data_IF_811148740029
#
_entry.id   IF_811148740029
#
_cell.length_a   1.000
_cell.length_b   1.000
_cell.length_c   1.000
_cell.angle_alpha   90.00
_cell.angle_beta   90.00
_cell.angle_gamma   90.00
#
_symmetry.space_group_name_H-M   'P 1'
#
loop_
_entity.id
_entity.type
_entity.pdbx_description
1 polymer ?
#
# COMPACT_ATOMS: atom_id res chain seq x y z
N UNK A 1 23.86 -8.37 -33.92
CA UNK A 1 24.51 -7.50 -34.80
C UNK A 1 25.78 -7.07 -34.26
N UNK A 2 26.46 -7.19 -32.87
CA UNK A 2 28.21 -7.24 -32.54
C UNK A 2 28.87 -8.00 -32.88
N UNK A 3 28.26 -9.19 -32.68
CA UNK A 3 29.25 -10.75 -32.60
C UNK A 3 29.71 -10.82 -34.58
N UNK A 4 28.82 -10.08 -35.36
CA UNK A 4 28.98 -10.48 -37.02
C UNK A 4 30.35 -9.63 -37.03
N UNK A 5 30.19 -8.36 -36.59
CA UNK A 5 31.39 -7.21 -36.58
C UNK A 5 32.75 -8.05 -36.06
N UNK A 6 32.81 -8.36 -34.98
CA UNK A 6 33.83 -9.15 -34.16
C UNK A 6 34.64 -9.84 -34.80
N UNK A 7 33.93 -10.44 -35.69
CA UNK A 7 34.09 -11.88 -36.51
C UNK A 7 34.42 -11.79 -37.35
N UNK A 8 34.08 -10.44 -38.26
CA UNK A 8 34.46 -9.99 -39.87
C UNK A 8 36.34 -9.07 -39.46
N UNK A 9 36.21 -8.33 -38.35
CA UNK A 9 37.53 -7.67 -38.19
C UNK A 9 38.50 -8.47 -37.51
N UNK A 10 38.79 -9.93 -37.14
CA UNK A 10 38.89 -10.61 -36.75
C UNK A 10 39.85 -10.99 -37.87
N UNK A 11 39.02 -11.27 -39.07
CA UNK A 11 39.46 -12.21 -40.61
C UNK A 11 39.85 -11.04 -41.42
N UNK A 12 40.00 -9.75 -40.89
CA UNK A 12 40.69 -9.04 -42.03
C UNK A 12 41.64 -8.64 -41.35
N UNK A 13 42.08 -8.38 -40.23
CA UNK A 13 43.41 -8.54 -39.46
C UNK A 13 44.36 -9.50 -40.03
N UNK A 14 43.71 -11.24 -39.81
CA UNK A 14 44.80 -12.40 -40.15
C UNK A 14 44.77 -11.81 -41.70
N UNK A 15 44.29 -11.59 -42.44
CA UNK A 15 44.50 -11.53 -44.15
C UNK A 15 45.78 -10.36 -44.23
N UNK A 16 45.43 -9.41 -43.57
CA UNK A 16 46.30 -8.08 -43.65
C UNK A 16 47.83 -8.10 -42.77
N UNK A 17 47.67 -9.06 -41.87
CA UNK A 17 48.96 -9.49 -41.32
C UNK A 17 49.75 -11.19 -41.87
N UNK A 18 48.96 -11.46 -43.00
CA UNK A 18 49.68 -12.46 -44.15
C UNK A 18 50.06 -11.90 -45.10
N UNK A 19 49.92 -10.60 -45.39
CA UNK A 19 50.33 -9.80 -46.35
C UNK A 19 51.41 -9.36 -46.38
N UNK A 20 51.41 -8.72 -44.26
CA UNK A 20 52.84 -7.87 -44.07
C UNK A 20 54.26 -8.81 -43.95
N UNK A 21 54.13 -10.73 -43.28
CA UNK A 21 55.09 -11.28 -43.55
C UNK A 21 55.30 -11.60 -44.96
N UNK A 22 54.63 -11.57 -46.23
CA UNK A 22 54.84 -11.87 -48.04
C UNK A 22 55.73 -11.17 -48.19
N UNK A 23 55.83 -9.90 -47.71
CA UNK A 23 56.44 -8.46 -47.83
C UNK A 23 57.97 -8.74 -47.86
N UNK A 24 58.30 -9.49 -46.80
CA UNK A 24 59.90 -9.34 -46.15
C UNK A 24 60.57 -10.87 -46.31
N UNK A 25 60.08 -10.87 -47.47
CA UNK A 25 61.06 -12.57 -47.87
C UNK A 25 60.72 -12.55 -49.16
N UNK A 26 61.49 -10.89 -49.52
CA UNK A 26 61.65 -10.70 -51.28
C UNK A 26 63.20 -11.02 -51.21
N UNK A 27 63.77 -12.33 -51.55
CA UNK A 27 64.75 -13.29 -51.52
C UNK A 27 65.36 -12.33 -52.75
N UNK A 28 66.38 -11.46 -52.93
CA UNK A 28 67.50 -10.87 -53.87
C UNK A 28 67.93 -11.83 -54.14
N UNK A 29 67.77 -12.31 -55.90
CA UNK A 29 68.87 -13.14 -56.61
C UNK A 29 70.03 -12.20 -56.83
N UNK A 30 71.18 -12.98 -56.45
CA UNK A 30 72.38 -12.80 -56.66
C UNK A 30 72.84 -12.94 -58.49
N UNK A 31 73.52 -11.80 -59.21
CA UNK A 31 73.29 -12.24 -60.83
C UNK A 31 74.62 -13.09 -61.20
N UNK A 32 74.35 -14.12 -61.58
CA UNK A 32 75.37 -15.27 -61.57
C UNK A 32 74.51 -15.78 -63.32
N UNK A 33 74.57 -15.52 -64.50
CA UNK A 33 74.21 -16.27 -65.93
C UNK A 33 73.05 -16.42 -66.63
N UNK A 34 73.47 -15.52 -67.60
CA UNK A 34 72.41 -15.84 -68.91
C UNK A 34 71.64 -14.77 -69.32
N UNK A 35 72.01 -14.22 -70.79
CA UNK A 35 71.68 -13.18 -71.11
C UNK A 35 70.14 -13.26 -72.03
N UNK A 36 69.51 -14.30 -72.10
CA UNK A 36 67.54 -14.03 -72.70
C UNK A 36 66.29 -13.56 -71.93
N UNK A 37 66.14 -14.12 -70.84
CA UNK A 37 65.20 -13.95 -69.70
C UNK A 37 64.86 -12.48 -69.83
N UNK A 38 65.35 -11.49 -69.53
CA UNK A 38 65.27 -9.96 -69.21
C UNK A 38 64.29 -9.22 -70.40
N UNK A 39 64.32 -9.78 -71.51
CA UNK A 39 63.87 -8.83 -72.48
C UNK A 39 61.84 -9.61 -72.50
N UNK A 40 62.28 -11.00 -72.36
CA UNK A 40 61.00 -11.79 -72.09
C UNK A 40 59.82 -11.18 -71.33
N UNK A 41 60.50 -11.19 -69.84
CA UNK A 41 59.72 -10.56 -69.12
C UNK A 41 59.33 -9.34 -68.95
N UNK A 42 59.96 -8.12 -69.33
CA UNK A 42 59.25 -6.92 -69.88
C UNK A 42 57.94 -7.16 -70.72
N UNK A 43 58.13 -7.67 -72.02
CA UNK A 43 57.28 -7.74 -72.76
C UNK A 43 56.18 -8.38 -72.66
N UNK A 44 56.25 -9.80 -71.67
CA UNK A 44 55.12 -10.60 -71.07
C UNK A 44 54.48 -9.52 -69.87
N UNK A 45 54.55 -8.61 -69.38
CA UNK A 45 54.37 -7.76 -68.27
C UNK A 45 53.42 -6.80 -68.98
N UNK A 46 53.60 -5.97 -70.09
CA UNK A 46 53.64 -5.39 -70.70
C UNK A 46 52.16 -5.65 -71.61
N UNK A 47 52.42 -6.87 -72.06
CA UNK A 47 51.31 -7.73 -72.72
C UNK A 47 50.22 -7.90 -72.23
N UNK A 48 50.70 -8.22 -70.43
CA UNK A 48 49.18 -8.93 -69.54
C UNK A 48 48.61 -7.44 -69.42
N UNK A 49 49.40 -6.52 -68.75
CA UNK A 49 48.74 -5.31 -68.81
C UNK A 49 47.69 -4.78 -70.46
N UNK A 50 48.36 -5.23 -71.35
CA UNK A 50 47.28 -4.61 -72.87
C UNK A 50 46.38 -5.63 -73.05
N UNK A 51 46.30 -6.93 -72.61
CA UNK A 51 45.34 -7.67 -72.24
C UNK A 51 44.18 -7.46 -71.09
N UNK A 52 44.90 -7.07 -70.07
CA UNK A 52 43.90 -6.39 -69.37
C UNK A 52 42.83 -4.54 -69.47
N UNK A 53 43.57 -3.99 -70.21
CA UNK A 53 42.87 -2.97 -70.59
C UNK A 53 42.01 -3.51 -71.94
N UNK A 54 42.48 -4.35 -72.38
CA UNK A 54 41.37 -5.50 -73.53
C UNK A 54 40.13 -5.86 -73.02
N UNK A 55 40.21 -6.66 -72.08
CA UNK A 55 39.30 -7.04 -71.24
C UNK A 55 38.58 -5.66 -70.39
N UNK A 56 38.95 -4.58 -70.02
CA UNK A 56 37.80 -3.84 -69.35
C UNK A 56 37.17 -2.97 -70.82
N UNK A 57 37.79 -3.00 -72.03
CA UNK A 57 36.91 -2.58 -73.00
C UNK A 57 36.00 -3.51 -73.08
N UNK A 58 36.31 -4.80 -73.56
CA UNK A 58 35.09 -5.39 -73.20
C UNK A 58 33.71 -5.60 -72.79
N UNK A 59 34.35 -5.44 -71.57
CA UNK A 59 33.43 -5.30 -69.96
C UNK A 59 32.36 -4.04 -70.46
N UNK A 60 33.20 -2.69 -70.75
CA UNK A 60 32.36 -1.48 -70.93
C UNK A 60 31.66 -1.70 -72.55
N UNK A 61 32.09 -2.27 -73.53
CA UNK A 61 31.23 -2.63 -74.90
C UNK A 61 30.00 -3.09 -74.61
N UNK A 62 30.06 -4.49 -73.69
CA UNK A 62 29.13 -5.26 -72.67
C UNK A 62 27.83 -4.59 -72.25
N UNK A 63 28.37 -3.53 -71.31
CA UNK A 63 27.46 -2.55 -70.85
C UNK A 63 26.96 -1.73 -71.72
N UNK A 64 27.45 -1.23 -72.56
CA UNK A 64 27.29 0.11 -73.05
C UNK A 64 26.30 -0.55 -74.16
N UNK A 65 26.71 -1.82 -75.15
CA UNK A 65 25.64 -2.54 -76.07
C UNK A 65 24.52 -2.71 -75.14
N UNK A 66 24.34 -2.74 -73.90
CA UNK A 66 23.02 -3.27 -72.96
C UNK A 66 22.63 -2.31 -73.05
N UNK A 67 23.18 -1.08 -72.71
CA UNK A 67 22.18 0.45 -72.21
C UNK A 67 21.39 0.45 -73.60
N UNK A 68 22.35 0.26 -74.74
CA UNK A 68 21.98 0.50 -76.04
C UNK A 68 20.52 0.01 -76.00
N UNK A 69 20.32 -1.36 -75.99
CA UNK A 69 19.29 -2.36 -76.50
C UNK A 69 18.17 -1.57 -75.28
N UNK A 70 18.75 -1.56 -74.22
CA UNK A 70 17.37 -1.42 -73.61
C UNK A 70 17.00 0.27 -73.57
N UNK A 71 17.73 1.12 -74.08
CA UNK A 71 16.86 1.87 -74.37
C UNK A 71 16.28 2.71 -75.85
N UNK A 72 16.75 1.47 -76.66
CA UNK A 72 16.07 1.20 -77.66
C UNK A 72 16.33 2.47 -79.00
N UNK A 73 18.10 2.64 -78.57
CA UNK A 73 18.90 3.90 -79.34
C UNK A 73 20.00 3.51 -80.12
N UNK A 74 20.01 4.59 -81.64
CA UNK A 74 20.80 3.59 -82.96
C UNK A 74 22.27 3.91 -82.23
N UNK A 75 22.75 5.20 -82.09
CA UNK A 75 23.96 5.80 -81.64
C UNK A 75 24.27 5.82 -80.14
N UNK A 76 25.00 5.92 -79.92
CA UNK A 76 26.13 6.14 -78.26
C UNK A 76 25.72 7.83 -77.94
N UNK A 77 26.06 8.85 -78.82
CA UNK A 77 25.94 9.89 -78.50
C UNK A 77 24.30 10.33 -78.34
N UNK A 78 23.42 9.51 -79.03
CA UNK A 78 21.83 9.76 -78.41
C UNK A 78 21.40 9.06 -77.44
N UNK A 79 22.41 8.39 -76.85
CA UNK A 79 22.17 7.62 -75.13
C UNK A 79 22.37 8.72 -74.37
N UNK A 80 23.80 9.66 -74.62
CA UNK A 80 24.28 10.62 -73.20
C UNK A 80 23.19 11.50 -73.37
N UNK A 81 22.59 12.15 -74.76
CA UNK A 81 22.07 13.50 -74.62
C UNK A 81 20.33 13.03 -73.56
N UNK A 82 19.80 11.57 -74.06
CA UNK A 82 19.14 11.38 -73.60
C UNK A 82 19.14 11.61 -72.07
N UNK A 83 20.24 10.64 -71.32
CA UNK A 83 20.12 10.59 -69.79
C UNK A 83 20.69 12.21 -69.00
N UNK A 84 21.25 13.04 -70.44
CA UNK A 84 21.51 14.31 -69.71
C UNK A 84 20.08 15.17 -70.05
N UNK A 85 19.84 14.73 -70.88
CA UNK A 85 17.89 15.58 -70.59
C UNK A 85 17.09 14.96 -69.86
N UNK A 86 16.97 13.74 -69.37
CA UNK A 86 16.24 13.20 -68.25
C UNK A 86 16.97 13.48 -67.03
N UNK A 87 18.45 13.52 -66.91
CA UNK A 87 18.53 13.98 -65.41
C UNK A 87 17.79 14.81 -64.29
N UNK A 88 17.71 15.94 -64.73
CA UNK A 88 16.97 16.90 -64.21
C UNK A 88 15.08 16.10 -63.80
N UNK A 89 14.83 15.62 -64.68
CA UNK A 89 13.52 15.24 -64.14
C UNK A 89 13.93 13.64 -63.36
N UNK A 90 14.88 13.03 -63.11
CA UNK A 90 14.85 11.83 -61.92
C UNK A 90 14.87 12.23 -61.02
N UNK A 91 16.18 13.51 -61.06
CA UNK A 91 16.81 14.28 -60.00
C UNK A 91 15.16 14.85 -59.27
N UNK A 92 14.33 15.33 -60.32
CA UNK A 92 13.07 15.93 -59.38
C UNK A 92 12.49 14.87 -58.94
N UNK A 93 12.35 13.55 -59.78
CA UNK A 93 11.06 12.39 -59.53
C UNK A 93 11.93 11.80 -57.61
N UNK A 94 13.35 11.74 -57.58
CA UNK A 94 13.77 11.07 -56.54
C UNK A 94 13.75 12.09 -55.31
N UNK A 95 14.00 13.84 -55.44
CA UNK A 95 13.27 14.62 -54.37
C UNK A 95 11.72 14.59 -53.67
N UNK A 96 11.30 14.44 -54.97
CA UNK A 96 9.58 14.35 -54.60
C UNK A 96 9.04 12.65 -53.95
N UNK A 97 10.18 11.55 -54.03
CA UNK A 97 10.18 10.25 -53.35
C UNK A 97 10.37 10.90 -52.36
N UNK A 98 11.66 11.56 -51.95
CA UNK A 98 12.61 11.30 -50.56
C UNK A 98 11.21 12.32 -49.99
N UNK A 99 10.78 13.11 -50.31
CA UNK A 99 9.84 14.41 -49.79
C UNK A 99 8.28 13.46 -48.80
N UNK A 100 7.70 12.94 -50.03
CA UNK A 100 6.49 11.99 -49.55
C UNK A 100 6.95 11.53 -48.62
N UNK A 101 8.13 10.13 -48.76
CA UNK A 101 8.23 9.32 -47.64
C UNK A 101 8.59 9.74 -46.56
N UNK A 102 9.38 11.32 -46.30
CA UNK A 102 9.50 11.84 -44.97
C UNK A 102 7.92 12.48 -44.48
N UNK A 103 7.39 12.80 -45.73
CA UNK A 103 5.84 12.97 -44.84
C UNK A 103 5.17 12.05 -44.44
N UNK A 104 4.88 10.79 -45.32
CA UNK A 104 4.41 9.65 -44.35
C UNK A 104 5.23 9.20 -43.10
N UNK A 105 6.28 9.12 -43.23
CA UNK A 105 6.99 9.16 -41.20
C UNK A 105 6.56 9.63 -40.83
N UNK A 106 6.20 11.27 -40.92
CA UNK A 106 5.70 12.38 -39.90
C UNK A 106 4.21 11.96 -39.56
N UNK A 107 3.82 11.81 -41.18
CA UNK A 107 1.78 11.37 -40.41
C UNK A 107 1.57 9.87 -39.83
N UNK A 108 2.43 9.20 -40.42
CA UNK A 108 2.76 7.93 -39.46
C UNK A 108 3.03 8.14 -38.00
N UNK A 109 3.79 9.12 -37.73
CA UNK A 109 4.32 9.01 -35.97
C UNK A 109 2.98 9.55 -35.14
N UNK A 110 2.83 11.29 -36.05
CA UNK A 110 1.07 11.52 -35.61
C UNK A 110 0.05 10.79 -35.06
N UNK A 111 -0.31 10.04 -36.78
CA UNK A 111 -1.33 8.96 -36.19
C UNK A 111 -1.09 8.11 -34.85
N UNK A 112 0.18 7.76 -34.48
CA UNK A 112 0.43 7.09 -33.34
C UNK A 112 0.62 7.01 -32.29
N UNK A 113 0.75 8.81 -32.50
CA UNK A 113 1.09 9.66 -30.98
C UNK A 113 -0.15 9.60 -30.82
N UNK A 114 -1.76 9.98 -31.73
CA UNK A 114 -2.95 10.16 -31.63
C UNK A 114 -3.72 9.33 -30.89
N UNK A 115 -3.44 7.86 -31.72
CA UNK A 115 -3.88 6.98 -30.81
C UNK A 115 -3.76 6.70 -29.80
N UNK A 116 -2.35 6.44 -29.59
CA UNK A 116 -2.00 6.67 -27.86
C UNK A 116 -3.05 7.81 -26.71
N UNK A 117 -3.17 8.60 -27.06
CA UNK A 117 -3.64 10.05 -26.65
C UNK A 117 -5.34 9.78 -26.72
N UNK A 118 -5.70 9.15 -27.40
CA UNK A 118 -7.14 8.32 -27.76
C UNK A 118 -7.68 7.36 -26.46
N UNK A 119 -5.99 6.06 -26.26
CA UNK A 119 -6.36 5.28 -25.54
C UNK A 119 -6.45 5.62 -24.22
N UNK A 120 -5.59 6.93 -23.88
CA UNK A 120 -5.43 7.44 -22.72
C UNK A 120 -6.33 8.41 -22.36
N UNK A 121 -6.93 8.86 -23.40
CA UNK A 121 -8.22 9.76 -22.52
C UNK A 121 -9.53 8.88 -22.34
N UNK A 122 -9.32 7.21 -23.24
CA UNK A 122 -10.50 6.39 -23.15
C UNK A 122 -10.38 5.65 -21.75
N UNK A 123 -9.47 5.21 -21.34
CA UNK A 123 -8.78 4.74 -20.17
C UNK A 123 -8.78 5.96 -18.60
N UNK A 124 -8.01 7.10 -19.43
CA UNK A 124 -8.27 8.03 -17.90
C UNK A 124 -9.28 9.34 -17.74
N UNK A 125 -10.51 9.13 -18.77
CA UNK A 125 -11.81 9.64 -18.87
C UNK A 125 -12.65 9.24 -17.79
N UNK A 126 -13.42 10.00 -17.23
CA UNK A 126 -14.23 9.81 -16.16
C UNK A 126 -15.34 8.22 -16.25
N UNK A 127 -15.15 7.96 -17.43
CA UNK A 127 -15.60 6.03 -17.06
C UNK A 127 -14.65 5.18 -16.87
N UNK A 128 -13.68 5.52 -16.77
CA UNK A 128 -12.25 4.59 -16.73
C UNK A 128 -12.50 3.70 -15.07
N UNK A 129 -12.44 2.43 -15.26
CA UNK A 129 -12.81 1.92 -14.22
C UNK A 129 -11.91 1.80 -13.18
N UNK A 130 -10.49 2.37 -12.97
CA UNK A 130 -9.67 3.01 -12.18
C UNK A 130 -10.30 3.79 -11.46
N UNK A 131 -10.46 5.22 -12.08
CA UNK A 131 -11.08 5.99 -10.99
C UNK A 131 -12.33 5.86 -10.48
N UNK A 132 -13.20 4.70 -10.84
CA UNK A 132 -14.36 4.34 -10.09
C UNK A 132 -14.10 3.97 -9.40
N UNK A 133 -12.96 2.75 -9.11
CA UNK A 133 -12.42 1.74 -7.69
C UNK A 133 -11.43 2.62 -7.03
N UNK A 134 -11.37 4.06 -7.49
CA UNK A 134 -10.34 5.10 -6.37
C UNK A 134 -11.91 5.57 -5.45
N UNK A 135 -12.64 6.02 -6.41
CA UNK A 135 -13.71 6.51 -5.51
C UNK A 135 -14.68 5.46 -4.47
N UNK A 136 -15.12 4.28 -4.82
CA UNK A 136 -15.33 3.18 -4.41
C UNK A 136 -14.74 3.27 -3.00
N UNK A 137 -13.07 3.24 -3.40
CA UNK A 137 -12.46 3.52 -1.84
C UNK A 137 -12.62 4.70 -0.80
N UNK A 138 -12.30 5.57 -1.59
CA UNK A 138 -12.46 6.54 -0.34
C UNK A 138 -14.05 6.43 -0.11
N UNK A 139 -15.06 6.29 -0.55
CA UNK A 139 -16.36 6.56 -0.33
C UNK A 139 -16.49 5.00 1.46
N UNK A 140 -15.99 4.18 0.95
CA UNK A 140 -15.79 2.86 1.87
C UNK A 140 -14.78 3.77 3.08
N UNK A 141 -13.72 4.20 2.84
CA UNK A 141 -13.01 4.86 3.83
C UNK A 141 -14.00 5.64 4.54
N UNK A 142 -14.38 6.85 3.84
CA UNK A 142 -15.66 8.13 4.19
C UNK A 142 -16.54 6.84 5.28
N UNK A 143 -16.75 6.03 4.78
CA UNK A 143 -18.21 5.32 5.75
C UNK A 143 -17.38 4.65 7.05
N UNK A 144 -16.47 4.26 6.76
CA UNK A 144 -15.54 3.94 8.07
C UNK A 144 -15.31 4.43 9.04
N UNK A 145 -14.90 5.71 8.44
CA UNK A 145 -14.31 6.72 9.48
C UNK A 145 -15.66 7.39 10.55
N UNK A 146 -16.28 7.60 9.09
CA UNK A 146 -17.82 8.33 9.96
C UNK A 146 -18.51 7.36 11.34
N UNK A 147 -18.43 5.71 10.56
CA UNK A 147 -19.00 5.10 11.85
C UNK A 147 -18.16 5.03 13.42
N UNK A 148 -16.82 5.21 12.81
CA UNK A 148 -16.13 5.16 14.13
C UNK A 148 -15.64 6.55 14.93
N UNK A 149 -16.30 7.60 14.07
CA UNK A 149 -16.81 9.26 14.48
C UNK A 149 -17.88 8.97 15.80
N UNK A 150 -19.10 8.05 14.90
CA UNK A 150 -19.91 7.83 15.94
C UNK A 150 -19.99 7.41 16.70
N UNK A 151 -19.09 5.88 16.73
CA UNK A 151 -18.77 5.14 18.33
C UNK A 151 -17.82 6.04 19.02
N UNK A 152 -17.23 7.08 19.00
CA UNK A 152 -16.28 7.77 19.59
C UNK A 152 -17.33 8.83 20.44
N UNK A 153 -17.96 9.47 19.41
CA UNK A 153 -19.01 10.56 20.08
C UNK A 153 -19.72 9.61 21.09
N UNK A 154 -20.64 8.82 21.23
CA UNK A 154 -21.48 7.96 21.83
C UNK A 154 -20.61 7.58 23.22
N UNK A 155 -19.20 7.44 23.22
CA UNK A 155 -18.38 7.21 23.72
C UNK A 155 -17.96 8.73 25.34
N UNK A 156 -17.78 9.26 24.62
CA UNK A 156 -17.94 11.03 25.00
C UNK A 156 -19.11 11.32 25.47
N UNK A 157 -19.89 11.27 25.06
CA UNK A 157 -21.38 11.84 25.52
C UNK A 157 -21.84 11.18 26.67
N UNK A 158 -21.33 9.64 26.63
CA UNK A 158 -21.23 8.73 28.11
C UNK A 158 -20.56 9.00 29.68
N UNK A 159 -19.06 9.55 28.92
CA UNK A 159 -18.18 10.04 29.63
C UNK A 159 -18.80 11.39 30.12
N UNK A 160 -18.98 12.40 29.37
CA UNK A 160 -19.92 14.09 29.63
C UNK A 160 -20.54 13.82 31.16
N UNK A 161 -21.47 12.60 30.62
CA UNK A 161 -22.92 12.70 31.83
C UNK A 161 -22.57 11.97 32.96
N UNK A 162 -21.25 11.40 33.35
CA UNK A 162 -20.31 10.54 34.06
C UNK A 162 -19.77 11.83 35.21
N UNK A 163 -18.92 12.70 34.05
CA UNK A 163 -18.31 13.69 34.94
C UNK A 163 -19.10 14.86 35.52
N UNK A 164 -20.30 15.28 34.85
CA UNK A 164 -21.43 16.43 35.29
C UNK A 164 -21.90 15.57 36.37
N UNK A 165 -22.64 14.05 36.51
CA UNK A 165 -22.89 13.80 38.04
C UNK A 165 -21.68 13.46 38.79
N UNK A 166 -20.23 13.07 38.59
CA UNK A 166 -19.34 12.93 39.64
C UNK A 166 -19.41 14.82 40.67
N UNK A 167 -19.10 15.35 39.69
CA UNK A 167 -19.11 16.91 39.73
C UNK A 167 -20.35 17.63 40.69
N UNK A 168 -21.59 17.06 40.48
CA UNK A 168 -22.60 17.23 41.38
C UNK A 168 -22.12 16.46 42.62
N UNK A 169 -21.88 14.74 42.59
CA UNK A 169 -21.89 14.30 44.19
C UNK A 169 -20.62 14.73 44.69
N UNK A 170 -19.61 15.68 44.22
CA UNK A 170 -18.45 16.16 45.10
C UNK A 170 -19.17 17.32 45.62
N UNK A 171 -19.89 18.41 44.90
CA UNK A 171 -20.44 19.62 45.21
C UNK A 171 -21.29 18.85 46.19
N UNK A 172 -22.64 17.95 46.25
CA UNK A 172 -23.09 17.58 47.43
C UNK A 172 -22.66 17.01 48.69
N UNK A 173 -21.34 16.69 48.42
CA UNK A 173 -20.38 15.99 49.72
C UNK A 173 -19.84 17.53 50.24
N UNK A 174 -19.35 17.96 49.60
CA UNK A 174 -18.97 19.75 50.16
C UNK A 174 -19.92 19.94 50.69
N UNK A 175 -21.21 20.39 50.61
CA UNK A 175 -21.99 21.03 50.78
C UNK A 175 -22.63 20.26 52.28
N UNK A 176 -22.49 18.86 52.13
CA UNK A 176 -23.14 18.51 53.71
C UNK A 176 -22.04 18.66 54.51
N UNK A 177 -20.30 18.29 54.14
CA UNK A 177 -19.53 18.50 54.99
C UNK A 177 -18.87 19.90 55.64
N UNK A 178 -19.42 21.15 55.04
CA UNK A 178 -19.50 22.51 55.26
C UNK A 178 -19.73 22.63 56.66
N UNK A 179 -20.64 22.35 57.53
CA UNK A 179 -20.88 22.13 59.00
C UNK A 179 -19.59 21.75 59.81
N UNK A 180 -19.24 20.85 59.32
CA UNK A 180 -18.13 20.41 60.41
C UNK A 180 -17.00 20.71 60.24
N UNK A 181 -16.35 21.21 58.75
CA UNK A 181 -15.21 21.59 58.01
C UNK A 181 -14.37 22.68 58.36
N UNK A 182 -15.07 23.41 59.22
CA UNK A 182 -14.30 24.31 60.01
C UNK A 182 -13.43 23.64 61.66
N UNK A 183 -14.75 23.26 62.30
CA UNK A 183 -13.98 22.36 63.17
C UNK A 183 -12.61 21.13 63.12
N UNK A 184 -13.18 20.41 61.55
CA UNK A 184 -11.70 19.99 61.07
C UNK A 184 -11.28 20.06 60.22
N UNK A 185 -10.54 21.32 60.55
CA UNK A 185 -9.72 22.12 59.99
C UNK A 185 -9.39 22.30 58.67
N UNK A 186 -11.00 22.22 57.71
CA UNK A 186 -10.71 21.36 56.65
C UNK A 186 -10.77 22.81 55.60
N UNK A 187 -10.52 22.67 54.35
CA UNK A 187 -10.15 24.27 53.51
C UNK A 187 -10.92 24.08 52.57
N UNK A 188 -12.11 24.98 52.58
CA UNK A 188 -13.85 25.32 51.65
C UNK A 188 -12.94 25.71 50.14
N UNK A 189 -13.15 25.03 49.02
CA UNK A 189 -12.07 25.45 47.80
C UNK A 189 -13.75 25.34 47.29
N UNK A 190 -13.77 26.43 46.03
CA UNK A 190 -14.23 26.30 44.92
C UNK A 190 -14.52 25.09 44.10
N UNK A 191 -15.77 24.85 43.77
CA UNK A 191 -15.99 23.72 42.84
C UNK A 191 -15.59 24.53 40.99
N UNK A 192 -14.20 24.13 40.36
CA UNK A 192 -14.43 24.56 39.05
C UNK A 192 -13.45 22.88 38.18
N UNK A 193 -14.01 22.84 37.52
CA UNK A 193 -13.56 21.73 36.25
C UNK A 193 -12.09 20.95 36.85
N UNK A 194 -11.13 22.33 37.27
CA UNK A 194 -9.88 21.78 36.92
C UNK A 194 -9.37 21.63 38.78
N UNK A 195 -10.27 21.84 39.80
CA UNK A 195 -10.31 21.77 41.01
C UNK A 195 -10.94 20.85 41.79
N UNK A 196 -11.97 20.20 40.78
CA UNK A 196 -12.85 19.30 41.10
C UNK A 196 -12.47 17.59 41.62
N UNK A 197 -11.21 17.40 41.06
CA UNK A 197 -10.20 16.15 41.89
C UNK A 197 -9.74 16.86 43.49
N UNK A 198 -9.47 18.48 43.48
CA UNK A 198 -8.41 18.63 44.66
C UNK A 198 -10.11 18.67 45.48
N UNK A 199 -11.08 19.34 45.82
CA UNK A 199 -12.14 19.09 46.45
C UNK A 199 -12.87 17.74 47.35
N UNK A 200 -12.66 16.56 45.89
CA UNK A 200 -12.92 15.54 46.35
C UNK A 200 -11.65 15.05 47.14
N UNK A 201 -10.58 14.98 47.27
CA UNK A 201 -9.50 14.59 48.04
C UNK A 201 -9.90 15.16 49.78
N UNK A 202 -9.91 16.30 49.50
CA UNK A 202 -10.73 17.06 51.36
C UNK A 202 -11.52 16.40 51.49
N UNK A 203 -12.61 16.74 50.95
CA UNK A 203 -13.66 15.87 51.27
C UNK A 203 -13.56 14.69 51.87
N UNK A 204 -12.50 13.45 51.41
CA UNK A 204 -11.85 12.46 51.66
C UNK A 204 -11.83 12.02 53.10
N UNK A 205 -10.46 13.14 52.85
CA UNK A 205 -9.99 13.83 54.28
C UNK A 205 -10.88 13.99 55.51
N UNK A 206 -11.79 14.84 55.25
CA UNK A 206 -12.73 15.52 56.06
C UNK A 206 -13.78 14.07 56.74
N UNK A 207 -14.34 13.46 55.78
CA UNK A 207 -14.74 12.08 55.96
C UNK A 207 -13.84 11.22 56.61
N UNK A 208 -12.75 10.98 56.61
CA UNK A 208 -11.82 9.93 57.00
C UNK A 208 -11.60 10.32 58.59
N UNK A 209 -11.44 11.77 58.74
CA UNK A 209 -11.67 12.26 60.71
C UNK A 209 -12.48 12.05 60.85
N UNK A 210 -13.61 12.43 60.29
CA UNK A 210 -15.32 12.32 60.93
C UNK A 210 -15.34 10.80 61.43
N UNK A 211 -15.39 10.10 60.40
CA UNK A 211 -15.18 8.63 60.58
C UNK A 211 -14.19 8.20 61.94
N UNK A 212 -12.89 8.76 62.08
CA UNK A 212 -12.25 8.40 63.09
C UNK A 212 -12.76 8.86 64.82
N UNK A 213 -13.90 10.53 64.31
CA UNK A 213 -13.98 10.89 65.62
C UNK A 213 -15.01 9.79 66.05
N UNK A 214 -16.21 9.55 65.22
CA UNK A 214 -17.19 8.90 65.68
C UNK A 214 -16.87 7.27 66.31
N UNK A 215 -15.55 6.95 65.37
CA UNK A 215 -15.22 5.42 65.96
C UNK A 215 -14.89 5.94 67.25
N UNK A 216 -14.38 6.80 67.59
CA UNK A 216 -13.90 7.17 69.30
C UNK A 216 -15.00 7.36 70.18
N UNK A 217 -16.08 8.05 69.50
CA UNK A 217 -17.73 8.71 70.63
C UNK A 217 -18.24 7.20 70.77
N UNK A 218 -18.14 6.12 69.81
CA UNK A 218 -18.87 4.78 69.63
C UNK A 218 -18.35 3.85 70.70
N UNK A 219 -17.00 3.82 70.93
CA UNK A 219 -15.91 2.81 71.43
C UNK A 219 -16.21 3.28 73.33
N UNK A 220 -16.21 4.80 73.44
CA UNK A 220 -16.36 5.25 74.57
C UNK A 220 -17.72 5.45 75.33
N UNK A 221 -18.81 5.36 73.79
CA UNK A 221 -20.45 4.87 74.26
C UNK A 221 -20.54 3.65 74.57
N UNK A 222 -19.68 2.86 74.04
CA UNK A 222 -20.01 1.02 74.43
C UNK A 222 -19.08 0.52 75.61
N UNK A 223 -17.97 1.23 75.95
CA UNK A 223 -17.49 1.03 77.21
C UNK A 223 -18.37 1.83 78.67
N UNK A 224 -19.23 2.82 78.45
CA UNK A 224 -19.97 2.96 78.82
C UNK A 224 -21.35 1.97 79.04
N UNK A 225 -21.88 1.52 77.82
CA UNK A 225 -23.20 0.73 77.94
C UNK A 225 -22.51 -0.83 78.38
N UNK A 226 -21.38 -1.10 78.36
CA UNK A 226 -20.54 -2.19 79.00
C UNK A 226 -20.65 -2.70 80.21
N UNK A 227 -20.65 -1.65 80.92
CA UNK A 227 -20.40 -1.13 82.42
C UNK A 227 -22.26 -1.92 82.57
N UNK A 228 -22.84 -1.45 82.27
CA UNK A 228 -24.58 -1.77 82.56
C UNK A 228 -25.62 -1.90 81.45
N UNK A 229 -25.22 -3.25 80.60
CA UNK A 229 -25.91 -3.85 80.09
C UNK A 229 -25.65 -5.41 79.34
N UNK A 230 -25.52 -6.49 80.14
CA UNK A 230 -25.52 -7.90 79.66
C UNK A 230 -27.39 -8.22 79.87
N UNK A 231 -27.80 -7.62 78.90
CA UNK A 231 -29.46 -8.35 78.47
C UNK A 231 -29.33 -7.25 77.60
N UNK A 232 -29.98 -7.67 76.18
CA UNK A 232 -31.43 -7.72 75.41
C UNK A 232 -30.96 -8.22 74.27
N UNK A 233 -31.56 -9.42 73.75
CA UNK A 233 -31.91 -9.90 72.10
C UNK A 233 -33.09 -8.34 71.64
N UNK A 234 -32.28 -7.61 70.73
CA UNK A 234 -32.96 -6.38 70.68
C UNK A 234 -33.62 -7.14 69.04
N UNK A 235 -34.90 -7.62 69.34
CA UNK A 235 -36.29 -7.51 68.28
C UNK A 235 -36.59 -7.01 67.22
N UNK A 236 -35.88 -7.14 65.78
CA UNK A 236 -36.16 -6.66 64.59
C UNK A 236 -37.16 -5.28 64.33
N UNK A 237 -38.39 -5.37 65.69
CA UNK A 237 -39.79 -5.13 65.39
C UNK A 237 -39.59 -3.70 66.04
N UNK A 238 -38.68 -4.12 67.30
CA UNK A 238 -38.32 -2.53 68.00
C UNK A 238 -37.80 -1.93 67.65
N UNK A 239 -36.83 -1.79 66.66
CA UNK A 239 -35.47 -0.86 65.53
C UNK A 239 -36.99 -0.42 64.53
N UNK A 240 -37.59 -1.00 64.04
CA UNK A 240 -38.58 -0.57 63.11
C UNK A 240 -39.43 0.79 63.64
N UNK A 241 -40.05 0.53 64.79
CA UNK A 241 -41.12 1.87 65.74
C UNK A 241 -39.69 2.65 65.97
N UNK A 242 -38.78 2.94 66.26
CA UNK A 242 -37.86 4.01 66.43
C UNK A 242 -37.70 4.44 65.81
N UNK A 243 -37.91 4.06 63.93
CA UNK A 243 -37.42 4.69 63.07
C UNK A 243 -38.56 5.04 62.30
N UNK A 244 -39.22 6.03 62.51
CA UNK A 244 -41.00 5.82 61.25
C UNK A 244 -40.56 6.60 59.82
N UNK A 245 -39.83 7.20 60.21
CA UNK A 245 -39.45 7.60 58.44
C UNK A 245 -38.32 6.34 57.55
N UNK A 246 -38.15 5.27 58.11
CA UNK A 246 -37.44 4.43 57.57
C UNK A 246 -37.97 3.63 56.53
N UNK A 247 -38.86 4.35 55.27
CA UNK A 247 -38.98 3.80 54.04
C UNK A 247 -37.82 2.61 53.82
N UNK A 248 -38.42 1.48 53.91
CA UNK A 248 -37.54 0.22 53.04
C UNK A 248 -37.78 0.54 51.80
N UNK A 249 -36.95 0.73 50.92
CA UNK A 249 -37.19 0.59 49.11
C UNK A 249 -37.12 -0.58 48.69
N UNK A 250 -38.27 -1.41 48.84
CA UNK A 250 -37.95 -3.05 48.22
C UNK A 250 -37.03 -2.19 46.49
N UNK A 251 -36.04 -2.63 46.78
CA UNK A 251 -35.21 -3.17 45.42
C UNK A 251 -35.67 -4.39 44.42
N UNK A 252 -36.25 -4.25 43.42
CA UNK A 252 -36.69 -5.35 42.31
C UNK A 252 -35.97 -6.29 42.33
N UNK A 253 -35.81 -7.29 42.75
CA UNK A 253 -35.10 -8.60 42.31
C UNK A 253 -35.06 -8.51 41.06
N UNK A 254 -33.34 -8.43 40.45
CA UNK A 254 -32.40 -8.53 39.35
C UNK A 254 -32.78 -9.68 37.91
N UNK A 255 -34.71 -10.05 38.43
CA UNK A 255 -35.27 -11.13 37.45
C UNK A 255 -36.25 -10.61 36.66
N UNK A 256 -36.70 -9.42 37.07
CA UNK A 256 -37.66 -8.69 36.07
C UNK A 256 -37.14 -8.22 34.89
N UNK A 257 -36.86 -8.97 34.05
CA UNK A 257 -36.67 -9.00 32.52
C UNK A 257 -37.01 -7.40 32.03
N UNK A 258 -35.83 -6.57 31.79
CA UNK A 258 -35.88 -4.86 31.14
C UNK A 258 -35.54 -5.36 29.77
N UNK A 259 -36.91 -6.13 29.14
CA UNK A 259 -36.98 -5.94 27.39
C UNK A 259 -37.98 -4.98 27.14
N UNK A 260 -37.68 -4.22 26.84
CA UNK A 260 -38.66 -3.67 25.11
C UNK A 260 -39.55 -2.71 25.38
N UNK A 261 -39.31 -1.51 25.30
CA UNK A 261 -40.00 -1.14 23.78
C UNK A 261 -39.98 0.69 23.95
N UNK A 262 -39.41 1.41 23.35
CA UNK A 262 -39.16 2.59 23.34
C UNK A 262 -38.50 3.47 21.91
N UNK A 263 -38.86 2.93 20.93
CA UNK A 263 -38.31 3.48 19.67
C UNK A 263 -37.84 3.10 18.60
N UNK A 264 -36.96 2.31 17.94
CA UNK A 264 -37.15 2.56 16.75
C UNK A 264 -36.49 1.14 15.79
N UNK A 265 -38.05 0.55 15.33
CA UNK A 265 -37.39 -0.56 14.83
C UNK A 265 -36.84 -0.01 12.96
N UNK A 266 -35.61 -0.43 13.07
CA UNK A 266 -35.22 -0.28 11.23
C UNK A 266 -34.75 -1.85 11.69
N UNK A 267 -35.21 -2.74 10.59
CA UNK A 267 -34.47 -4.14 10.51
C UNK A 267 -34.35 -3.83 9.05
N UNK A 268 -32.81 -3.75 9.29
CA UNK A 268 -32.31 -4.27 7.69
C UNK A 268 -31.06 -5.17 8.05
N UNK A 269 -30.79 -6.45 7.36
CA UNK A 269 -30.13 -7.34 7.66
C UNK A 269 -28.50 -7.09 7.07
N UNK A 270 -28.45 -6.54 8.31
CA UNK A 270 -26.39 -6.04 8.48
C UNK A 270 -26.01 -7.64 9.35
N UNK A 271 -25.75 -8.69 8.25
CA UNK A 271 -24.91 -9.37 8.15
C UNK A 271 -23.41 -8.85 7.74
N UNK A 272 -22.77 -7.80 8.56
CA UNK A 272 -21.40 -7.84 8.70
C UNK A 272 -20.70 -8.78 9.82
N UNK A 273 -19.91 -9.38 8.89
CA UNK A 273 -19.05 -10.49 9.89
C UNK A 273 -18.35 -9.26 10.95
N UNK A 274 -18.71 -9.26 12.19
CA UNK A 274 -18.07 -8.66 13.40
C UNK A 274 -17.38 -9.77 14.12
N UNK A 275 -16.30 -9.97 14.03
CA UNK A 275 -15.38 -10.83 14.65
C UNK A 275 -15.70 -10.36 16.53
N UNK A 276 -15.95 -11.98 17.09
CA UNK A 276 -16.37 -12.17 18.44
C UNK A 276 -16.24 -11.18 19.44
N UNK A 277 -17.28 -10.99 19.73
CA UNK A 277 -18.16 -10.61 21.14
C UNK A 277 -18.03 -11.94 21.52
N UNK A 278 -17.31 -12.18 22.65
CA UNK A 278 -17.30 -12.77 23.89
C UNK A 278 -18.54 -12.08 24.47
N UNK A 279 -19.68 -13.09 24.07
CA UNK A 279 -20.95 -12.93 25.25
C UNK A 279 -20.81 -13.83 26.24
N UNK A 280 -21.46 -13.20 27.38
CA UNK A 280 -21.57 -14.01 28.79
C UNK A 280 -21.98 -14.98 28.31
N UNK A 281 -23.05 -15.52 27.54
CA UNK A 281 -23.46 -16.97 27.67
C UNK A 281 -22.15 -17.28 26.20
N UNK A 282 -21.81 -17.43 25.77
CA UNK A 282 -20.77 -17.85 25.18
C UNK A 282 -19.58 -18.46 25.74
N UNK A 283 -19.24 -17.63 27.21
CA UNK A 283 -17.91 -18.14 27.33
C UNK A 283 -18.40 -18.72 28.58
N UNK A 284 -19.83 -18.57 29.26
CA UNK A 284 -20.74 -19.91 29.98
C UNK A 284 -20.79 -20.91 29.57
N UNK A 285 -21.09 -21.01 27.91
CA UNK A 285 -21.38 -22.20 27.18
C UNK A 285 -19.62 -23.19 26.85
N UNK A 286 -19.06 -22.34 26.80
CA UNK A 286 -17.35 -22.76 26.75
C UNK A 286 -16.75 -23.25 27.91
N UNK A 287 -17.30 -22.58 29.33
CA UNK A 287 -16.36 -22.99 30.62
C UNK A 287 -16.76 -24.09 30.72
N UNK A 288 -18.44 -24.52 31.02
CA UNK A 288 -19.21 -25.57 31.11
C UNK A 288 -18.87 -26.94 29.90
N UNK A 289 -18.45 -26.75 28.73
CA UNK A 289 -17.70 -27.21 27.94
C UNK A 289 -16.10 -27.96 28.10
N UNK A 290 -15.60 -27.31 29.16
CA UNK A 290 -14.29 -27.67 29.69
C UNK A 290 -14.50 -28.20 30.57
N UNK A 291 -15.69 -28.25 31.76
CA UNK A 291 -15.60 -28.77 33.10
C UNK A 291 -16.47 -30.16 32.61
N UNK A 292 -17.25 -30.16 31.63
CA UNK A 292 -17.92 -32.02 31.21
C UNK A 292 -16.53 -32.52 30.42
N UNK A 293 -15.47 -32.09 29.81
CA UNK A 293 -14.47 -32.45 29.54
C UNK A 293 -13.81 -33.02 30.11
N UNK A 294 -13.13 -32.30 31.24
CA UNK A 294 -12.11 -32.24 32.65
C UNK A 294 -12.88 -33.75 33.08
N UNK A 295 -14.49 -33.72 33.58
CA UNK A 295 -14.90 -34.87 34.39
C UNK A 295 -15.08 -36.31 33.22
N UNK A 296 -15.37 -35.98 32.15
CA UNK A 296 -14.67 -36.99 31.02
C UNK A 296 -13.47 -37.81 31.22
N UNK A 297 -12.33 -36.58 31.54
CA UNK A 297 -11.00 -37.30 31.66
C UNK A 297 -11.02 -38.09 32.99
N UNK A 298 -11.05 -37.27 34.28
CA UNK A 298 -11.36 -37.60 35.48
C UNK A 298 -11.62 -39.37 35.79
N UNK A 299 -13.20 -39.68 34.75
CA UNK A 299 -13.71 -40.91 34.95
C UNK A 299 -12.94 -42.00 34.24
N UNK A 300 -11.84 -41.22 32.86
CA UNK A 300 -11.16 -42.58 31.76
C UNK A 300 -10.05 -42.63 32.54
N UNK A 301 -9.51 -41.72 33.59
CA UNK A 301 -8.53 -42.05 34.76
C UNK A 301 -9.23 -42.91 35.64
N UNK A 302 -10.35 -42.76 36.54
CA UNK A 302 -10.42 -43.81 37.50
C UNK A 302 -11.08 -44.95 37.21
N UNK A 303 -11.79 -44.95 35.51
CA UNK A 303 -11.48 -46.85 34.80
C UNK A 303 -10.61 -47.33 34.42
N UNK A 304 -8.95 -46.45 34.25
CA UNK A 304 -8.12 -47.26 33.92
C UNK A 304 -7.37 -47.70 35.26
N UNK A 305 -7.22 -47.14 36.53
CA UNK A 305 -6.83 -47.39 37.74
C UNK A 305 -7.43 -48.43 38.37
N UNK A 306 -9.12 -48.75 37.58
CA UNK A 306 -9.69 -50.02 38.64
C UNK A 306 -9.54 -50.88 37.73
N UNK A 307 -8.86 -51.14 36.36
CA UNK A 307 -8.48 -52.49 35.46
C UNK A 307 -7.08 -52.55 35.71
N UNK A 308 -6.38 -52.60 36.47
CA UNK A 308 -5.20 -52.55 36.22
C UNK A 308 -4.74 -53.85 38.04
#
# INVERSE_FOLDING_TARGET
MVQLRKQTLGTFQRHESARQQNIYDEHVPNDGQGPVAVVKSTTLQRSKERTEQRTKIDIFERAFRKIKEATGVSDVNEVIQKIIVQESTTENLMSLTRDNQQKIEALSEQKVGIKMHVEEVKYSGPGGGHRRKLVDKHEAQLASAAARLERCRIKHERLTRMVIAVKAGVKHLQDKLDGVREELGGRHIQLTDATTFRVMAENEIIMAELMARIRVATDNESNITNGAARSTDVHEIDLLRARPYNQRIDLPLLDEEWDRDGLLKDNDDFKGEVDDELTREKVKKASSQILIAQDKRKQKMHDQDASN
#
